data_IF_059826137285
#
_entry.id   IF_059826137285
#
_cell.length_a   1.000
_cell.length_b   1.000
_cell.length_c   1.000
_cell.angle_alpha   90.00
_cell.angle_beta   90.00
_cell.angle_gamma   90.00
#
_symmetry.space_group_name_H-M   'P 1'
#
loop_
_entity.id
_entity.type
_entity.pdbx_description
1 polymer ?
#
# COMPACT_ATOMS: atom_id res chain seq x y z
N UNK A 1 -19.00 -9.34 4.44
CA UNK A 1 -18.35 -7.51 4.47
C UNK A 1 -18.65 -7.15 3.20
N UNK A 2 -19.14 -5.81 2.61
CA UNK A 2 -19.05 -5.02 1.72
C UNK A 2 -17.43 -4.70 1.03
N UNK A 3 -16.97 -4.85 0.48
CA UNK A 3 -15.56 -4.75 -0.13
C UNK A 3 -16.20 -2.82 -0.51
N UNK A 4 -15.47 -2.06 0.22
CA UNK A 4 -15.13 -0.23 -0.10
C UNK A 4 -15.27 -0.38 -2.06
N UNK A 5 -16.10 0.86 -2.15
CA UNK A 5 -15.94 1.25 -4.01
C UNK A 5 -14.57 1.95 -3.86
N UNK A 6 -13.96 2.65 -2.77
CA UNK A 6 -13.13 3.73 -2.89
C UNK A 6 -11.79 2.96 -1.96
N UNK A 7 -11.16 2.16 -2.34
CA UNK A 7 -10.05 1.13 -1.93
C UNK A 7 -9.47 0.65 -3.18
N UNK A 8 -8.28 0.64 -3.24
CA UNK A 8 -7.18 -0.10 -4.14
C UNK A 8 -5.94 -0.41 -3.78
N UNK A 9 -5.21 -0.96 -4.21
CA UNK A 9 -3.49 -1.43 -4.15
C UNK A 9 -2.87 -1.02 -4.83
N UNK A 10 -1.56 -0.30 -4.04
CA UNK A 10 -0.48 -0.11 -4.93
C UNK A 10 0.89 -0.56 -4.62
N UNK A 11 1.27 -1.02 -5.62
CA UNK A 11 2.39 -2.03 -5.64
C UNK A 11 3.55 -2.20 -6.72
N UNK A 12 4.71 -1.76 -6.31
CA UNK A 12 6.40 -2.45 -7.65
C UNK A 12 6.83 -3.36 -6.97
N UNK A 13 6.75 -4.60 -7.63
CA UNK A 13 7.28 -5.79 -7.56
C UNK A 13 8.49 -6.56 -8.72
N UNK A 14 9.46 -7.21 -8.62
CA UNK A 14 10.17 -7.85 -8.99
C UNK A 14 9.49 -8.84 -9.94
N UNK A 15 10.09 -9.42 -10.88
CA UNK A 15 9.65 -10.54 -12.10
C UNK A 15 9.72 -11.82 -10.64
N UNK A 16 10.21 -11.77 -10.18
CA UNK A 16 10.21 -13.06 -8.56
C UNK A 16 9.04 -12.82 -7.24
N UNK A 17 8.36 -11.74 -7.49
CA UNK A 17 7.56 -10.47 -6.66
C UNK A 17 8.29 -10.49 -4.98
N UNK A 18 9.53 -10.02 -5.46
CA UNK A 18 10.35 -9.26 -4.74
C UNK A 18 9.60 -7.89 -4.05
N UNK A 19 9.39 -7.37 -3.02
CA UNK A 19 9.02 -5.96 -2.71
C UNK A 19 9.84 -5.58 -1.80
N UNK A 20 10.67 -6.31 -0.95
CA UNK A 20 11.37 -6.12 0.18
C UNK A 20 12.54 -6.41 0.69
N UNK A 21 13.12 -5.92 1.06
CA UNK A 21 15.16 -6.84 1.26
C UNK A 21 15.52 -6.14 2.37
N UNK A 22 15.63 -6.61 4.10
CA UNK A 22 15.71 -6.60 4.92
C UNK A 22 15.07 -5.16 5.65
N UNK A 23 14.27 -5.26 5.28
CA UNK A 23 13.51 -4.29 5.87
C UNK A 23 12.93 -2.64 4.73
N UNK A 24 13.95 -3.03 3.75
CA UNK A 24 14.04 -1.85 2.48
C UNK A 24 13.94 -2.54 1.43
N UNK A 25 13.38 -1.26 0.54
CA UNK A 25 13.37 -1.50 -0.76
C UNK A 25 14.56 -1.97 -1.68
N UNK A 26 14.81 -2.77 -2.45
CA UNK A 26 16.04 -3.33 -2.56
C UNK A 26 16.47 -2.55 -4.15
N UNK A 27 15.42 -1.20 -4.63
CA UNK A 27 15.28 -1.26 -5.70
C UNK A 27 15.21 0.54 -5.74
N UNK A 28 15.64 1.69 -6.47
CA UNK A 28 14.90 2.93 -6.51
C UNK A 28 14.80 2.87 -8.12
N UNK A 29 13.77 3.55 -8.66
CA UNK A 29 12.99 3.83 -10.00
C UNK A 29 12.09 4.99 -10.09
N UNK A 30 12.76 5.84 -10.72
CA UNK A 30 12.35 7.08 -10.45
C UNK A 30 10.79 7.37 -11.07
N UNK A 31 10.41 6.15 -12.19
CA UNK A 31 9.26 5.93 -13.01
C UNK A 31 8.02 6.06 -11.31
N UNK A 32 8.49 4.90 -10.90
CA UNK A 32 7.66 4.29 -10.19
C UNK A 32 7.20 5.21 -8.80
N UNK A 33 8.42 6.05 -8.58
CA UNK A 33 8.01 6.85 -7.47
C UNK A 33 7.24 8.20 -8.23
N UNK A 34 7.22 8.36 -8.83
CA UNK A 34 6.73 9.69 -9.67
C UNK A 34 4.83 9.24 -10.10
N UNK A 35 4.93 8.23 -10.03
CA UNK A 35 3.52 6.93 -10.86
C UNK A 35 3.09 7.03 -9.43
N UNK A 36 3.28 6.77 -8.04
CA UNK A 36 3.07 6.01 -6.86
C UNK A 36 2.59 8.04 -6.45
N UNK A 37 3.15 8.69 -6.87
CA UNK A 37 3.07 10.40 -6.35
C UNK A 37 1.72 10.66 -6.95
N UNK A 38 1.74 10.50 -8.21
CA UNK A 38 1.05 10.88 -9.03
C UNK A 38 -0.77 10.38 -8.63
N UNK A 39 -0.70 9.09 -8.36
CA UNK A 39 -1.27 8.29 -7.70
C UNK A 39 -2.55 8.52 -6.62
N UNK A 40 -1.19 8.76 -5.44
CA UNK A 40 -1.57 9.37 -3.99
C UNK A 40 -1.87 10.39 -3.75
N UNK A 41 -1.21 11.21 -4.37
CA UNK A 41 -1.50 12.78 -3.73
C UNK A 41 -3.22 13.13 -4.08
N UNK A 42 -3.07 13.88 -2.75
CA UNK A 42 -4.80 14.54 -2.40
C UNK A 42 -5.86 12.98 -1.98
N UNK A 43 -4.90 12.30 -1.66
CA UNK A 43 -5.57 10.70 -1.36
C UNK A 43 -5.36 10.37 -0.24
N UNK A 44 -5.66 9.15 0.09
CA UNK A 44 -5.48 8.43 1.33
C UNK A 44 -4.60 7.15 0.82
N UNK A 45 -3.22 7.08 1.45
CA UNK A 45 -2.51 6.10 1.92
C UNK A 45 -2.25 5.40 3.14
N UNK A 46 -2.50 3.82 3.34
CA UNK A 46 -2.68 2.95 4.53
C UNK A 46 -1.78 2.17 3.88
N UNK A 47 -0.92 2.01 5.10
CA UNK A 47 0.63 1.33 5.55
C UNK A 47 0.81 0.90 6.66
N UNK A 48 1.57 -0.61 6.58
CA UNK A 48 1.84 -0.86 7.90
C UNK A 48 2.95 -0.48 8.74
N UNK A 49 3.13 -0.48 9.98
CA UNK A 49 3.95 0.16 10.60
C UNK A 49 5.20 0.30 9.88
N UNK A 50 5.63 -1.25 9.73
CA UNK A 50 7.62 -1.10 9.47
C UNK A 50 7.27 -0.38 8.04
N UNK A 51 6.59 -0.63 7.16
CA UNK A 51 6.61 0.37 5.66
C UNK A 51 6.98 1.69 6.43
N UNK A 52 6.03 2.03 7.22
CA UNK A 52 6.30 3.61 8.07
C UNK A 52 7.62 4.49 8.40
N UNK A 53 7.76 3.60 8.92
CA UNK A 53 9.39 3.27 9.98
C UNK A 53 10.31 3.40 8.66
N UNK A 54 10.15 2.69 7.45
CA UNK A 54 11.44 2.71 6.71
C UNK A 54 11.10 3.97 5.88
N UNK A 55 10.02 4.51 5.57
CA UNK A 55 10.12 5.97 5.14
C UNK A 55 10.20 7.20 6.10
N UNK A 56 10.10 6.96 7.31
CA UNK A 56 10.70 7.64 7.88
C UNK A 56 9.91 9.31 7.99
N UNK A 57 8.99 9.67 7.55
CA UNK A 57 8.18 10.41 7.66
C UNK A 57 6.65 10.73 6.64
N UNK A 58 5.90 11.04 7.17
CA UNK A 58 4.47 10.97 6.69
C UNK A 58 4.70 11.71 5.18
N UNK A 59 4.51 11.29 3.87
CA UNK A 59 4.32 11.50 2.69
C UNK A 59 3.10 12.89 2.58
N UNK A 60 3.88 13.65 1.73
CA UNK A 60 3.22 14.83 1.94
C UNK A 60 2.25 14.86 1.11
N UNK A 61 1.09 15.88 1.41
CA UNK A 61 -0.02 16.08 0.34
C UNK A 61 -0.87 14.87 0.26
N UNK A 62 -0.91 13.77 1.27
CA UNK A 62 -1.99 12.62 1.47
C UNK A 62 -1.90 12.31 2.69
N UNK A 63 -3.30 11.88 3.11
CA UNK A 63 -3.60 11.60 4.78
C UNK A 63 -2.84 10.11 4.66
N UNK A 64 -1.40 10.00 5.70
CA UNK A 64 -1.02 8.42 6.12
C UNK A 64 -1.86 8.00 7.29
N UNK A 65 -1.94 6.67 6.76
CA UNK A 65 -2.59 6.04 8.11
C UNK A 65 -1.73 4.86 7.98
N UNK A 66 -1.47 4.77 9.55
CA UNK A 66 -0.34 3.62 9.97
C UNK A 66 -1.54 2.85 10.40
N UNK A 67 -1.11 1.58 10.51
CA UNK A 67 -1.54 0.56 11.03
C UNK A 67 -0.75 -0.26 11.93
N UNK A 68 -0.95 -0.01 13.49
CA UNK A 68 0.03 -0.41 14.54
C UNK A 68 -1.82 -0.65 15.57
N UNK A 69 -0.83 -1.78 16.15
CA UNK A 69 -1.52 -2.02 17.61
C UNK A 69 -0.92 -1.78 19.12
N UNK A 70 0.70 -1.43 18.65
CA UNK A 70 1.35 -1.57 19.52
C UNK A 70 2.01 0.32 19.54
N UNK A 71 1.96 0.85 18.61
CA UNK A 71 2.75 2.31 18.69
C UNK A 71 1.80 3.34 17.79
N UNK A 72 1.87 4.12 18.76
CA UNK A 72 0.80 5.45 18.00
C UNK A 72 1.66 6.89 17.22
N UNK A 73 1.45 6.62 16.05
CA UNK A 73 1.69 8.10 15.11
C UNK A 73 0.80 9.24 15.22
N UNK A 74 1.25 10.08 15.02
CA UNK A 74 0.09 11.14 14.60
C UNK A 74 1.10 12.70 14.34
N UNK A 75 0.12 13.11 13.38
CA UNK A 75 0.74 14.62 13.08
C UNK A 75 -0.83 15.10 12.39
N UNK A 76 0.03 16.55 11.27
CA UNK A 76 -1.29 17.16 10.50
C UNK A 76 -2.16 16.41 9.76
N UNK A 77 -1.17 15.23 9.09
CA UNK A 77 -1.88 14.67 8.16
C UNK A 77 -0.91 13.21 8.08
N UNK A 78 -1.38 12.88 9.83
CA UNK A 78 -1.14 11.58 10.12
C UNK A 78 -1.35 10.88 11.02
N UNK A 79 -2.11 9.92 10.93
CA UNK A 79 -2.97 9.19 11.94
C UNK A 79 -2.42 7.34 12.33
N UNK A 80 -2.95 7.01 13.07
CA UNK A 80 -2.45 5.87 13.39
C UNK A 80 -4.11 4.77 13.58
N UNK A 81 -4.95 3.66 13.10
CA UNK A 81 -5.51 2.64 13.53
C UNK A 81 -5.10 1.67 13.29
N UNK A 82 -6.33 0.61 13.76
CA UNK A 82 -5.50 -0.43 14.43
C UNK A 82 -5.92 -1.74 13.47
N UNK A 83 -6.69 -1.52 12.13
CA UNK A 83 -6.79 -2.61 11.18
C UNK A 83 -7.81 -1.84 9.89
N UNK A 84 -7.49 -2.86 8.87
CA UNK A 84 -8.12 -2.24 7.72
C UNK A 84 -9.48 -2.04 7.66
N UNK A 85 -10.17 -3.11 8.76
CA UNK A 85 -11.42 -2.38 9.17
C UNK A 85 -11.97 -1.34 9.08
N UNK A 86 -11.38 -0.67 10.52
CA UNK A 86 -11.55 0.46 10.70
C UNK A 86 -11.27 1.59 9.74
N UNK A 87 -10.46 1.39 8.54
CA UNK A 87 -10.36 2.36 7.80
C UNK A 87 -11.43 2.36 6.88
N UNK A 88 -11.84 1.39 6.45
CA UNK A 88 -12.89 1.03 5.73
C UNK A 88 -13.94 1.58 5.99
N UNK A 89 -14.62 1.11 7.43
CA UNK A 89 -15.54 1.79 7.95
C UNK A 89 -15.57 3.87 8.06
N UNK A 90 -14.44 3.96 8.64
CA UNK A 90 -14.06 5.62 8.46
C UNK A 90 -14.56 6.66 7.50
N UNK A 91 -13.46 5.46 6.21
CA UNK A 91 -13.26 6.32 4.57
C UNK A 91 -14.65 5.69 3.81
N UNK A 92 -15.69 5.28 3.93
CA UNK A 92 -15.90 4.23 2.96
C UNK A 92 -17.07 5.13 2.10
N UNK A 93 -17.12 6.12 2.53
CA UNK A 93 -18.01 7.45 1.98
C UNK A 93 -17.09 8.44 1.79
N UNK A 94 -15.86 8.76 2.16
CA UNK A 94 -15.35 9.37 1.07
C UNK A 94 -14.96 9.96 0.09
N UNK A 95 -15.20 10.81 -0.73
CA UNK A 95 -14.40 11.20 -2.01
C UNK A 95 -13.28 10.88 -2.48
N UNK A 96 -12.20 10.90 -1.94
CA UNK A 96 -10.40 10.23 -2.09
C UNK A 96 -10.43 8.90 -1.86
N UNK A 97 -9.87 8.74 -3.09
CA UNK A 97 -9.45 6.85 -2.95
C UNK A 97 -8.30 6.28 -1.89
N UNK A 98 -8.70 5.17 -1.44
CA UNK A 98 -7.85 4.76 -0.53
C UNK A 98 -6.54 3.48 -1.05
N UNK A 99 -5.37 4.34 -1.01
CA UNK A 99 -4.74 3.18 -1.63
C UNK A 99 -4.01 2.41 -0.30
N UNK A 100 -3.34 1.02 -0.66
CA UNK A 100 -3.47 -0.36 0.30
C UNK A 100 -1.44 0.28 -0.13
N UNK A 101 -0.09 0.19 0.46
CA UNK A 101 0.49 1.02 -0.15
C UNK A 101 1.96 -0.18 0.58
N UNK A 102 1.57 -1.42 1.53
CA UNK A 102 2.26 -2.53 1.36
C UNK A 102 2.65 -2.42 3.65
N UNK A 103 3.43 -3.16 3.91
CA UNK A 103 3.93 -4.11 3.42
C UNK A 103 3.26 -5.63 2.94
N UNK A 104 4.23 -6.74 3.16
CA UNK A 104 4.00 -8.27 2.72
C UNK A 104 2.48 -8.48 2.85
N UNK A 105 2.74 -8.46 4.60
CA UNK A 105 1.34 -9.09 5.44
C UNK A 105 -0.45 -8.32 5.23
N UNK A 106 -0.07 -6.97 4.89
CA UNK A 106 -1.02 -5.88 4.20
C UNK A 106 -1.33 -6.13 2.82
N UNK A 107 -0.92 -6.63 2.24
CA UNK A 107 -0.76 -6.69 0.59
C UNK A 107 -2.09 -8.12 1.03
N UNK A 108 -1.56 -9.14 1.54
CA UNK A 108 -2.11 -9.90 1.69
C UNK A 108 -3.66 -9.74 1.75
N UNK A 109 -3.69 -9.41 3.27
CA UNK A 109 -4.73 -9.01 4.26
C UNK A 109 -5.73 -8.79 2.84
N UNK A 110 -5.43 -7.09 2.00
CA UNK A 110 -5.97 -6.43 1.32
C UNK A 110 -6.53 -6.90 0.06
N UNK A 111 -6.01 -7.88 -0.62
CA UNK A 111 -6.23 -8.61 -1.87
C UNK A 111 -7.87 -9.11 -1.37
N UNK A 112 -8.14 -9.53 -0.18
CA UNK A 112 -9.69 -9.97 -0.13
C UNK A 112 -10.83 -8.79 -0.40
N UNK A 113 -10.18 -7.30 -0.66
CA UNK A 113 -10.74 -6.11 -0.20
C UNK A 113 -11.05 -5.59 -1.26
N UNK A 114 -9.67 -5.84 -2.52
CA UNK A 114 -9.65 -4.04 -3.28
C UNK A 114 -10.41 -4.70 -4.49
N UNK A 115 -10.68 -3.46 -5.14
CA UNK A 115 -11.30 -3.92 -6.72
C UNK A 115 -10.22 -3.77 -7.74
N UNK A 116 -9.11 -3.20 -7.45
CA UNK A 116 -8.23 -2.39 -8.74
C UNK A 116 -6.21 -2.94 -8.07
N UNK A 117 -5.96 -3.14 -8.92
CA UNK A 117 -4.43 -3.33 -8.25
C UNK A 117 -3.52 -2.24 -8.82
N UNK A 118 -2.77 -1.23 -8.85
CA UNK A 118 -1.95 -0.50 -9.91
C UNK A 118 -0.35 -1.28 -9.22
N UNK A 119 -0.21 -2.25 -10.54
CA UNK A 119 1.15 -3.26 -10.37
C UNK A 119 2.17 -2.67 -11.36
N UNK A 120 3.33 -2.06 -10.91
CA UNK A 120 4.39 -1.74 -11.50
C UNK A 120 5.33 -2.74 -11.92
N UNK A 121 5.84 -3.47 -12.61
CA UNK A 121 6.08 -5.02 -13.02
C UNK A 121 7.38 -4.64 -13.08
N UNK A 122 8.99 -4.51 -12.19
CA UNK A 122 10.44 -4.18 -12.08
C UNK A 122 10.83 -5.65 -13.37
N UNK A 123 11.72 -5.16 -14.22
CA UNK A 123 12.24 -6.12 -15.46
C UNK A 123 13.59 -6.69 -14.77
N UNK A 124 13.42 -7.30 -13.79
CA UNK A 124 14.93 -8.16 -12.98
C UNK A 124 14.05 -9.12 -11.79
N UNK A 125 15.07 -10.32 -11.80
CA UNK A 125 15.40 -11.14 -10.49
C UNK A 125 16.11 -10.11 -9.46
N UNK A 126 15.37 -9.87 -7.80
CA UNK A 126 16.01 -9.27 -7.02
C UNK A 126 15.65 -10.17 -5.93
N UNK A 127 16.83 -10.42 -4.92
CA UNK A 127 17.25 -11.04 -4.11
C UNK A 127 16.39 -10.31 -2.97
N UNK A 128 15.25 -10.57 -1.83
CA UNK A 128 14.55 -10.02 -0.99
C UNK A 128 13.81 -11.34 -0.32
N UNK A 129 13.41 -10.44 1.19
CA UNK A 129 13.04 -11.48 1.99
C UNK A 129 11.35 -11.14 2.28
N UNK A 130 10.94 -10.13 1.41
CA UNK A 130 9.39 -9.56 1.59
C UNK A 130 8.51 -10.03 0.00
N UNK A 131 8.07 -10.19 0.04
CA UNK A 131 7.08 -10.96 -1.49
C UNK A 131 5.91 -10.48 -1.53
N UNK A 132 5.73 -9.86 -2.92
CA UNK A 132 3.65 -9.71 -2.95
C UNK A 132 3.54 -11.70 -3.13
N UNK A 133 2.33 -11.18 -2.47
CA UNK A 133 1.44 -12.43 -2.28
C UNK A 133 0.77 -12.94 -3.60
N UNK A 134 1.02 -14.57 -3.90
CA UNK A 134 0.11 -14.84 -5.37
C UNK A 134 -1.39 -14.46 -4.60
N UNK A 135 -1.83 -14.29 -6.20
CA UNK A 135 -3.61 -13.96 -6.29
C UNK A 135 -3.57 -14.86 -7.55
N UNK A 136 -5.40 -15.03 -7.73
CA UNK A 136 -5.96 -15.50 -8.63
C UNK A 136 -6.01 -14.48 -9.67
N UNK A 137 -5.09 -14.31 -10.91
CA UNK A 137 -5.36 -13.30 -11.87
C UNK A 137 -6.64 -13.11 -12.35
N UNK A 138 -7.28 -14.38 -12.61
CA UNK A 138 -8.81 -14.99 -13.00
C UNK A 138 -9.64 -13.95 -12.65
N UNK A 139 -9.27 -13.02 -11.46
CA UNK A 139 -10.46 -12.54 -10.80
C UNK A 139 -10.22 -10.45 -11.23
N UNK A 140 -9.57 -10.68 -11.82
CA UNK A 140 -8.91 -8.80 -12.17
C UNK A 140 -8.56 -9.11 -13.59
N UNK A 141 -8.99 -8.14 -14.39
CA UNK A 141 -9.34 -7.59 -15.72
C UNK A 141 -7.81 -6.56 -15.68
N UNK A 142 -6.94 -7.11 -16.77
CA UNK A 142 -5.70 -6.36 -17.19
C UNK A 142 -6.06 -5.23 -17.99
N UNK A 143 -5.76 -3.86 -17.50
CA UNK A 143 -6.08 -2.61 -18.23
C UNK A 143 -4.51 -1.53 -19.41
#
# INVERSE_FOLDING_TARGET
MKYPDNADLIVAYSKNRVIGRDGLIPWTIEGEKKRFKELTTGNIVVMGRRTYEEIGRPLPNRLNIVLSNTKNFSGGNLITMKNLNEVFERFKDDSRRIYIAGGERLYREALNFVKNMYITLIDAYIEGDAYFPEFDQRLFDVS
#
